data_IF_292656769548
#
_entry.id   IF_292656769548
#
_cell.length_a   1.000
_cell.length_b   1.000
_cell.length_c   1.000
_cell.angle_alpha   90.00
_cell.angle_beta   90.00
_cell.angle_gamma   90.00
#
_symmetry.space_group_name_H-M   'P 1'
#
loop_
_entity.id
_entity.type
_entity.pdbx_description
1 polymer ?
#
# COMPACT_ATOMS: atom_id res chain seq x y z
N UNK A 1 -28.38 2.42 33.77
CA UNK A 1 -28.60 0.88 32.58
C UNK A 1 -29.43 1.93 31.56
N UNK A 2 -28.30 1.80 30.33
CA UNK A 2 -28.73 3.15 29.12
C UNK A 2 -29.16 1.83 28.29
N UNK A 3 -30.56 2.05 27.61
CA UNK A 3 -31.09 1.60 26.99
C UNK A 3 -30.94 2.46 25.26
N UNK A 4 -30.03 2.08 24.31
CA UNK A 4 -30.35 2.55 23.50
C UNK A 4 -31.68 1.81 22.30
N UNK A 5 -32.34 2.75 21.63
CA UNK A 5 -33.31 2.53 20.33
C UNK A 5 -32.73 2.76 19.37
N UNK A 6 -32.35 1.70 18.57
CA UNK A 6 -32.02 1.99 16.84
C UNK A 6 -33.48 2.40 16.34
N UNK A 7 -33.61 3.30 15.68
CA UNK A 7 -34.39 3.88 14.32
C UNK A 7 -34.17 3.27 13.74
N UNK A 8 -35.35 2.42 12.83
CA UNK A 8 -34.97 2.40 11.19
C UNK A 8 -35.51 3.51 10.35
N UNK A 9 -34.60 3.50 9.26
CA UNK A 9 -35.55 4.61 8.41
C UNK A 9 -34.99 6.34 8.80
N UNK A 10 -34.69 6.74 7.89
CA UNK A 10 -33.84 8.18 7.82
C UNK A 10 -35.33 9.15 8.73
N UNK A 11 -35.69 8.90 9.63
CA UNK A 11 -36.62 9.90 10.08
C UNK A 11 -36.01 10.22 11.42
N UNK A 12 -35.49 11.28 11.83
CA UNK A 12 -34.95 11.77 13.48
C UNK A 12 -36.08 12.73 13.92
N UNK A 13 -36.43 12.35 15.00
CA UNK A 13 -37.27 13.79 15.87
C UNK A 13 -36.44 13.39 17.26
N UNK A 14 -36.04 14.63 17.37
CA UNK A 14 -35.18 15.40 18.42
C UNK A 14 -36.34 15.32 19.91
N UNK A 15 -36.59 14.79 20.85
CA UNK A 15 -37.32 15.61 21.89
C UNK A 15 -36.40 16.59 22.45
N UNK A 16 -37.09 17.97 22.21
CA UNK A 16 -36.31 18.86 23.59
C UNK A 16 -37.03 19.12 24.41
N UNK A 17 -36.45 18.95 25.86
CA UNK A 17 -36.49 19.30 27.46
C UNK A 17 -36.46 20.96 26.86
N UNK A 18 -37.37 21.89 26.80
CA UNK A 18 -37.90 23.20 27.42
C UNK A 18 -38.23 23.42 28.80
N UNK A 19 -37.79 23.70 29.88
CA UNK A 19 -38.12 24.24 30.57
C UNK A 19 -38.76 25.34 30.86
N UNK A 20 -40.11 24.90 30.50
CA UNK A 20 -41.29 26.15 30.99
C UNK A 20 -42.30 25.37 30.45
N UNK A 21 -43.38 24.86 30.89
CA UNK A 21 -44.58 24.35 30.56
C UNK A 21 -45.03 23.30 29.42
N UNK A 22 -44.16 22.00 29.91
CA UNK A 22 -44.88 20.75 30.12
C UNK A 22 -45.84 20.30 28.50
N UNK A 23 -44.89 20.55 27.91
CA UNK A 23 -45.19 20.15 26.39
C UNK A 23 -44.18 20.03 25.29
N UNK A 24 -43.96 18.53 25.11
CA UNK A 24 -42.65 18.06 23.81
C UNK A 24 -43.44 19.00 22.58
N UNK A 25 -42.35 19.57 21.90
CA UNK A 25 -42.84 19.19 20.46
C UNK A 25 -41.81 19.22 19.87
N UNK A 26 -41.57 17.46 19.18
CA UNK A 26 -41.23 17.00 18.11
C UNK A 26 -41.17 18.20 16.99
N UNK A 27 -40.01 18.77 16.55
CA UNK A 27 -39.23 18.96 15.06
C UNK A 27 -38.56 17.94 14.12
N UNK A 28 -39.65 17.67 13.36
CA UNK A 28 -38.83 15.93 12.40
C UNK A 28 -38.45 17.11 11.21
N UNK A 29 -37.75 16.89 10.74
CA UNK A 29 -37.23 17.27 9.38
C UNK A 29 -36.67 16.66 8.35
N UNK A 30 -37.23 16.05 7.20
CA UNK A 30 -36.41 14.66 5.61
C UNK A 30 -35.56 16.12 4.78
N UNK A 31 -33.97 15.77 5.18
CA UNK A 31 -33.06 16.32 3.81
C UNK A 31 -33.16 14.97 2.54
N UNK A 32 -33.55 15.62 1.40
CA UNK A 32 -33.42 14.78 0.26
C UNK A 32 -32.20 15.24 -0.39
N UNK A 33 -31.61 14.16 -1.13
CA UNK A 33 -30.20 14.80 -1.54
C UNK A 33 -30.79 13.69 -3.03
N UNK A 34 -29.67 14.89 -3.85
CA UNK A 34 -30.31 14.01 -5.42
C UNK A 34 -28.96 13.39 -5.45
N UNK A 35 -29.51 12.20 -6.20
CA UNK A 35 -28.76 10.83 -6.45
C UNK A 35 -27.41 11.08 -7.65
N UNK A 36 -27.61 11.82 -8.23
CA UNK A 36 -26.21 12.03 -9.49
C UNK A 36 -25.05 12.89 -9.42
N UNK A 37 -24.40 13.21 -7.73
CA UNK A 37 -23.61 13.96 -7.92
C UNK A 37 -23.01 13.29 -6.81
N UNK A 38 -21.90 12.37 -6.46
CA UNK A 38 -21.12 11.55 -5.80
C UNK A 38 -22.11 11.23 -4.03
N UNK A 39 -22.11 9.69 -3.87
CA UNK A 39 -22.22 9.03 -3.10
C UNK A 39 -22.23 9.52 -1.60
N UNK A 40 -22.81 11.13 -1.42
CA UNK A 40 -22.20 12.00 0.00
C UNK A 40 -22.80 10.92 0.93
N UNK A 41 -23.55 10.24 0.66
CA UNK A 41 -24.72 9.37 2.04
C UNK A 41 -23.98 8.64 2.32
N UNK A 42 -23.08 7.92 1.45
CA UNK A 42 -22.22 6.40 1.98
C UNK A 42 -20.71 6.81 2.80
N UNK A 43 -20.06 8.15 2.45
CA UNK A 43 -19.03 8.91 2.67
C UNK A 43 -19.43 9.65 3.95
N UNK A 44 -20.52 10.21 4.40
CA UNK A 44 -20.66 10.67 4.90
C UNK A 44 -21.47 9.60 6.57
N UNK A 45 -21.96 8.32 5.79
CA UNK A 45 -22.20 7.46 7.22
C UNK A 45 -20.92 6.40 7.49
N UNK A 46 -19.59 6.59 6.39
CA UNK A 46 -18.18 5.89 7.29
C UNK A 46 -17.51 7.33 7.98
N UNK A 47 -17.97 8.15 7.54
CA UNK A 47 -16.99 9.45 8.08
C UNK A 47 -18.11 9.51 9.84
N UNK A 48 -19.52 9.41 9.78
CA UNK A 48 -20.48 9.45 10.72
C UNK A 48 -20.10 8.52 11.88
N UNK A 49 -19.71 7.24 11.04
CA UNK A 49 -19.70 5.87 12.19
C UNK A 49 -18.23 6.18 12.14
N UNK A 50 -17.55 6.85 12.61
CA UNK A 50 -15.91 7.29 12.77
C UNK A 50 -15.42 7.84 13.70
N UNK A 51 -15.68 9.52 13.43
CA UNK A 51 -15.80 10.58 13.84
C UNK A 51 -15.86 11.17 14.73
N UNK A 52 -16.63 11.04 15.65
CA UNK A 52 -16.31 11.81 17.33
C UNK A 52 -16.75 10.85 18.55
N UNK A 53 -15.13 11.08 18.96
CA UNK A 53 -15.41 10.50 20.30
C UNK A 53 -14.86 11.93 20.82
N UNK A 54 -15.38 12.28 21.52
CA UNK A 54 -15.45 13.10 22.78
C UNK A 54 -14.25 12.64 23.46
N UNK A 55 -13.21 13.43 24.09
CA UNK A 55 -12.51 13.60 24.71
C UNK A 55 -12.26 12.40 25.91
N UNK A 56 -13.20 12.44 26.26
CA UNK A 56 -14.01 10.75 27.55
C UNK A 56 -14.24 9.09 26.63
N UNK A 57 -13.73 9.84 25.74
CA UNK A 57 -14.25 8.47 24.34
C UNK A 57 -15.70 8.23 23.84
N UNK A 58 -16.89 9.11 24.33
CA UNK A 58 -18.09 9.07 23.62
C UNK A 58 -18.60 9.36 22.47
N UNK A 59 -19.05 8.30 21.66
CA UNK A 59 -19.52 8.77 20.10
C UNK A 59 -20.52 9.50 20.01
N UNK A 60 -20.62 10.75 19.65
CA UNK A 60 -21.44 11.04 19.33
C UNK A 60 -22.13 10.87 17.65
N UNK A 61 -23.23 10.78 17.74
CA UNK A 61 -23.65 10.83 16.25
C UNK A 61 -24.73 12.14 16.14
N UNK A 62 -24.40 12.93 15.43
CA UNK A 62 -25.27 14.03 15.08
C UNK A 62 -26.88 13.99 14.20
N UNK A 63 -27.58 15.00 14.61
CA UNK A 63 -28.87 14.65 14.17
C UNK A 63 -29.22 16.10 13.08
N UNK A 64 -28.40 16.95 13.60
CA UNK A 64 -28.32 18.54 13.26
C UNK A 64 -27.89 19.08 12.16
N UNK A 65 -28.13 19.28 10.86
CA UNK A 65 -27.55 19.87 9.74
C UNK A 65 -26.79 21.00 10.08
N UNK A 66 -26.40 21.70 10.98
CA UNK A 66 -25.19 22.74 11.47
C UNK A 66 -24.55 21.71 11.87
N UNK A 67 -24.60 20.79 12.68
CA UNK A 67 -22.86 19.73 13.18
C UNK A 67 -22.71 18.92 12.24
N UNK A 68 -23.74 18.59 11.20
CA UNK A 68 -23.00 18.14 9.62
C UNK A 68 -22.75 19.41 8.84
N UNK A 69 -22.83 20.49 8.72
CA UNK A 69 -22.34 21.08 7.84
C UNK A 69 -20.87 21.74 8.26
N UNK A 70 -20.73 21.88 9.74
CA UNK A 70 -19.53 21.81 10.47
C UNK A 70 -18.60 20.87 10.56
N UNK A 71 -18.99 19.77 10.73
CA UNK A 71 -17.56 18.93 10.85
C UNK A 71 -17.49 18.58 8.90
N UNK A 72 -18.69 18.26 8.00
CA UNK A 72 -18.24 18.88 6.35
C UNK A 72 -17.18 19.55 6.18
N UNK A 73 -17.14 21.06 7.03
CA UNK A 73 -16.08 21.83 6.72
C UNK A 73 -15.53 21.19 7.04
N UNK A 74 -15.02 21.36 8.43
CA UNK A 74 -13.60 20.30 9.02
C UNK A 74 -13.28 19.70 8.10
N UNK A 75 -13.67 18.21 7.40
CA UNK A 75 -12.88 18.06 6.66
C UNK A 75 -12.74 17.98 5.09
N UNK A 76 -13.55 19.16 4.70
CA UNK A 76 -12.82 19.86 3.14
C UNK A 76 -11.59 20.53 3.44
N UNK A 77 -11.78 21.44 4.48
CA UNK A 77 -10.25 21.90 5.24
C UNK A 77 -8.82 21.29 5.24
N UNK A 78 -9.52 20.14 5.92
CA UNK A 78 -8.10 18.81 5.69
C UNK A 78 -7.63 18.57 4.25
N UNK A 79 -8.70 18.17 3.43
CA UNK A 79 -8.00 18.04 1.83
C UNK A 79 -7.74 19.23 1.62
N UNK A 80 -6.72 20.21 2.29
CA UNK A 80 -6.44 21.73 1.60
C UNK A 80 -7.49 22.90 1.22
N UNK A 81 -8.79 22.73 1.02
CA UNK A 81 -9.91 23.65 0.66
C UNK A 81 -9.75 24.59 1.62
N UNK A 82 -9.92 26.04 0.59
CA UNK A 82 -10.42 27.35 1.49
C UNK A 82 -11.45 27.33 2.41
N UNK A 83 -11.71 27.78 3.30
CA UNK A 83 -12.89 28.08 4.03
C UNK A 83 -14.10 28.68 2.98
N UNK A 84 -13.78 29.36 2.31
CA UNK A 84 -14.72 29.87 0.72
C UNK A 84 -15.28 28.44 0.11
N UNK A 85 -13.61 28.45 -0.38
CA UNK A 85 -14.48 27.10 -1.19
C UNK A 85 -15.39 25.88 -0.60
N UNK A 86 -15.11 25.65 0.80
CA UNK A 86 -15.44 24.30 1.17
C UNK A 86 -17.02 24.98 1.91
N UNK A 87 -17.32 26.58 1.85
CA UNK A 87 -18.64 26.60 2.09
C UNK A 87 -19.35 26.72 0.72
N UNK A 88 -18.44 26.97 -0.17
CA UNK A 88 -19.29 26.34 -1.66
C UNK A 88 -19.73 25.38 -2.29
N UNK A 89 -19.26 24.31 -1.73
CA UNK A 89 -18.73 23.06 -1.98
C UNK A 89 -20.41 22.42 -1.14
N UNK A 90 -19.92 22.97 0.01
CA UNK A 90 -21.04 22.17 1.11
C UNK A 90 -22.51 23.25 0.69
N UNK A 91 -22.33 24.12 0.15
CA UNK A 91 -23.85 24.76 -0.34
C UNK A 91 -24.59 24.01 -1.33
N UNK A 92 -23.66 23.52 -2.47
CA UNK A 92 -23.75 22.94 -3.72
C UNK A 92 -24.34 21.38 -3.11
N UNK A 93 -23.39 20.44 -2.39
CA UNK A 93 -24.14 19.11 -1.49
C UNK A 93 -25.29 19.43 -0.86
N UNK A 94 -25.33 20.33 0.09
CA UNK A 94 -26.42 20.24 0.91
C UNK A 94 -27.47 20.99 -0.04
N UNK A 95 -27.74 21.34 -1.20
CA UNK A 95 -28.22 22.28 -1.86
C UNK A 95 -29.01 23.46 -1.17
N UNK A 96 -27.72 24.28 -0.32
CA UNK A 96 -28.03 25.23 0.22
C UNK A 96 -28.60 26.39 -0.64
N UNK A 97 -29.75 27.65 -0.58
CA UNK A 97 -29.77 28.35 -0.60
C UNK A 97 -28.83 29.85 -0.69
N UNK A 98 -28.03 29.70 0.40
CA UNK A 98 -26.43 30.82 0.14
C UNK A 98 -25.41 29.52 1.05
N UNK A 99 -24.12 30.43 0.46
CA UNK A 99 -23.01 28.97 1.61
C UNK A 99 -23.41 29.46 3.07
N UNK A 100 -22.59 28.37 3.73
CA UNK A 100 -23.17 28.10 5.14
C UNK A 100 -22.11 29.32 5.30
N UNK A 101 -22.14 30.08 6.61
CA UNK A 101 -21.01 30.82 7.07
C UNK A 101 -20.71 29.60 8.47
N UNK A 102 -19.76 29.57 8.54
CA UNK A 102 -18.56 29.51 9.74
C UNK A 102 -18.27 30.67 10.80
N UNK A 103 -18.51 30.89 11.57
CA UNK A 103 -18.37 32.13 12.39
C UNK A 103 -16.79 31.36 12.78
N UNK A 104 -16.35 32.90 13.40
CA UNK A 104 -15.22 32.35 13.61
C UNK A 104 -15.17 31.57 14.77
N UNK A 105 -15.28 30.53 15.58
CA UNK A 105 -15.58 29.61 16.30
C UNK A 105 -14.21 29.35 17.08
N UNK A 106 -14.12 29.76 18.29
CA UNK A 106 -13.09 29.30 19.27
C UNK A 106 -13.22 27.60 19.72
N UNK A 107 -13.54 27.28 19.04
CA UNK A 107 -13.70 25.71 18.82
C UNK A 107 -11.92 25.15 18.16
N UNK A 108 -11.24 25.11 19.24
CA UNK A 108 -10.00 24.02 18.95
C UNK A 108 -10.49 22.80 18.57
N UNK A 109 -10.96 22.82 17.25
CA UNK A 109 -11.54 21.34 17.03
C UNK A 109 -10.19 20.64 16.08
N UNK A 110 -9.74 19.90 17.06
CA UNK A 110 -8.76 18.91 15.71
C UNK A 110 -9.50 18.08 15.11
N UNK A 111 -8.60 17.54 13.98
CA UNK A 111 -9.09 16.38 13.06
C UNK A 111 -8.98 15.05 13.60
N UNK A 112 -10.12 14.35 13.86
CA UNK A 112 -9.75 13.08 14.49
C UNK A 112 -8.49 12.14 13.78
N UNK A 113 -8.20 11.31 14.40
CA UNK A 113 -6.94 10.81 14.51
C UNK A 113 -7.19 9.17 14.26
N UNK A 114 -8.60 9.17 13.99
CA UNK A 114 -9.01 7.63 14.03
C UNK A 114 -8.22 6.98 12.55
N UNK A 115 -8.22 6.16 12.22
CA UNK A 115 -7.52 4.95 11.20
C UNK A 115 -8.47 5.38 10.16
N UNK A 116 -9.82 5.03 10.48
CA UNK A 116 -11.02 5.25 9.10
C UNK A 116 -10.76 6.49 8.63
N UNK A 117 -11.08 7.74 9.75
CA UNK A 117 -11.03 9.19 9.02
C UNK A 117 -9.69 9.62 8.14
N UNK A 118 -8.64 9.02 8.25
CA UNK A 118 -7.41 9.15 7.62
C UNK A 118 -7.31 8.70 6.82
N UNK A 119 -7.86 7.12 6.18
CA UNK A 119 -7.98 6.43 5.02
C UNK A 119 -8.94 6.57 4.47
N UNK A 120 -10.13 7.53 4.68
CA UNK A 120 -11.23 7.99 3.89
C UNK A 120 -10.57 9.66 3.64
N UNK A 121 -10.05 10.37 4.38
CA UNK A 121 -9.62 11.57 4.20
C UNK A 121 -8.51 11.36 2.65
N UNK A 122 -7.49 10.51 2.84
CA UNK A 122 -6.70 10.02 1.62
C UNK A 122 -7.20 9.44 0.44
N UNK A 123 -8.44 8.46 0.71
CA UNK A 123 -9.32 8.09 -0.56
C UNK A 123 -9.67 9.59 -1.09
N UNK A 124 -10.20 10.41 -0.63
CA UNK A 124 -10.97 11.62 -1.12
C UNK A 124 -9.28 12.64 -1.68
N UNK A 125 -8.33 12.39 -1.17
CA UNK A 125 -7.05 13.44 -1.59
C UNK A 125 -6.91 12.98 -3.00
N UNK A 126 -7.11 11.45 -3.17
CA UNK A 126 -6.53 10.48 -4.51
C UNK A 126 -7.97 10.54 -5.62
N UNK A 127 -8.63 10.66 -4.90
CA UNK A 127 -9.63 10.97 -5.98
C UNK A 127 -9.88 12.42 -6.50
N UNK A 128 -9.40 13.02 -5.63
CA UNK A 128 -9.21 14.99 -6.13
C UNK A 128 -7.94 15.11 -7.16
N UNK A 129 -7.01 14.47 -6.71
CA UNK A 129 -5.79 14.71 -7.58
C UNK A 129 -5.96 13.62 -9.33
N UNK A 130 -6.58 12.84 -9.16
CA UNK A 130 -7.42 11.81 -10.11
C UNK A 130 -8.16 13.09 -11.22
N UNK A 131 -8.90 13.66 -10.36
CA UNK A 131 -10.23 14.72 -11.20
C UNK A 131 -9.45 15.74 -11.39
N UNK A 132 -8.57 16.46 -11.06
CA UNK A 132 -7.97 17.82 -11.28
C UNK A 132 -6.64 17.82 -11.52
N UNK A 133 -6.02 17.18 -11.28
CA UNK A 133 -4.68 17.73 -11.60
C UNK A 133 -4.14 17.03 -12.83
N UNK A 134 -3.49 17.62 -13.69
CA UNK A 134 -3.42 17.04 -15.08
C UNK A 134 -2.54 15.76 -14.86
N UNK A 135 -1.29 15.52 -14.65
CA UNK A 135 -0.47 14.73 -14.58
C UNK A 135 -0.77 13.27 -13.98
N UNK A 136 -1.58 13.56 -12.49
CA UNK A 136 -2.56 11.90 -12.11
C UNK A 136 -3.25 11.83 -12.81
N UNK A 137 -3.77 12.97 -13.42
CA UNK A 137 -5.20 12.44 -14.07
C UNK A 137 -4.96 11.12 -15.50
N UNK A 138 -3.49 11.86 -16.23
CA UNK A 138 -3.12 10.47 -17.26
C UNK A 138 -2.00 9.61 -17.10
N UNK A 139 -2.00 9.37 -15.23
CA UNK A 139 -1.02 8.23 -15.40
C UNK A 139 -1.73 7.10 -15.25
N UNK A 140 -1.42 5.78 -16.29
CA UNK A 140 -2.22 4.40 -16.74
C UNK A 140 -1.74 3.53 -15.32
N UNK A 141 -2.51 2.57 -15.18
CA UNK A 141 -2.36 1.36 -14.36
C UNK A 141 -0.82 0.88 -14.76
N UNK A 142 -0.31 0.45 -15.69
CA UNK A 142 1.46 0.53 -16.54
C UNK A 142 1.90 1.17 -16.32
N UNK A 143 2.12 2.98 -15.98
CA UNK A 143 3.00 3.76 -15.57
C UNK A 143 2.94 3.63 -13.62
N UNK A 144 1.81 3.33 -13.31
CA UNK A 144 2.05 3.15 -12.10
C UNK A 144 2.26 1.92 -11.33
N UNK A 145 2.97 0.89 -12.27
CA UNK A 145 3.81 -0.22 -11.77
C UNK A 145 4.87 0.33 -11.83
N UNK A 146 5.54 0.68 -12.73
CA UNK A 146 6.90 1.24 -12.52
C UNK A 146 7.39 2.25 -11.43
N UNK A 147 6.63 3.35 -11.10
CA UNK A 147 6.43 4.39 -9.78
C UNK A 147 6.58 3.08 -8.75
N UNK A 148 5.68 2.34 -8.61
CA UNK A 148 5.15 1.47 -7.58
C UNK A 148 6.83 0.72 -7.00
N UNK A 149 7.23 0.41 -7.83
CA UNK A 149 8.73 -0.38 -7.99
C UNK A 149 9.63 0.53 -7.28
N UNK A 150 9.87 1.85 -7.57
CA UNK A 150 10.48 2.79 -6.80
C UNK A 150 10.32 2.92 -5.78
N UNK A 151 8.60 3.69 -5.34
CA UNK A 151 8.77 3.08 -4.10
C UNK A 151 8.69 2.35 -3.31
N UNK A 152 8.71 1.12 -4.00
CA UNK A 152 9.07 -0.51 -3.16
C UNK A 152 10.57 -0.39 -2.93
N UNK A 153 11.26 -0.24 -3.70
CA UNK A 153 12.65 -0.10 -3.40
C UNK A 153 13.40 1.31 -2.23
N UNK A 154 12.77 2.63 -2.34
CA UNK A 154 12.97 2.87 -0.91
C UNK A 154 12.13 2.58 -0.22
N UNK A 155 11.44 2.15 0.37
CA UNK A 155 10.73 1.32 1.20
C UNK A 155 11.64 0.11 1.64
N UNK A 156 12.62 -0.84 1.09
CA UNK A 156 13.40 -1.35 0.91
C UNK A 156 14.78 -0.89 1.99
N UNK A 157 14.69 0.35 1.31
CA UNK A 157 16.01 1.03 1.69
C UNK A 157 15.51 1.73 3.00
N UNK A 158 14.62 1.91 3.49
CA UNK A 158 14.30 2.96 4.96
C UNK A 158 14.46 1.28 5.90
N UNK A 159 13.62 0.65 5.31
CA UNK A 159 14.26 -0.98 6.24
C UNK A 159 15.73 -0.95 6.93
N UNK A 160 16.42 -1.14 5.67
CA UNK A 160 17.21 -1.57 5.71
C UNK A 160 17.93 -0.42 6.49
N UNK A 161 17.87 0.62 6.47
CA UNK A 161 18.11 1.86 7.63
C UNK A 161 17.95 1.71 8.58
N UNK A 162 16.82 1.38 8.94
CA UNK A 162 16.42 1.32 10.31
C UNK A 162 15.31 2.87 10.09
N UNK A 163 15.70 3.95 9.08
CA UNK A 163 14.73 4.96 9.34
C UNK A 163 13.09 4.59 9.38
N UNK A 164 12.56 4.64 10.78
CA UNK A 164 11.20 4.76 11.01
C UNK A 164 10.46 5.89 10.69
N UNK A 165 10.72 6.97 10.34
CA UNK A 165 10.23 8.30 9.77
C UNK A 165 10.18 7.65 8.21
N UNK A 166 10.82 7.56 7.14
CA UNK A 166 11.09 7.29 6.25
C UNK A 166 10.18 6.04 5.76
N UNK A 167 10.13 5.09 6.61
CA UNK A 167 9.53 3.38 6.44
C UNK A 167 7.76 4.05 6.42
N UNK A 168 7.84 4.89 7.21
CA UNK A 168 6.03 5.28 7.33
C UNK A 168 5.89 6.18 6.43
N UNK A 169 6.64 6.65 5.79
CA UNK A 169 6.54 7.65 4.23
C UNK A 169 6.34 6.77 3.13
N UNK A 170 7.09 6.01 2.88
CA UNK A 170 7.13 4.90 1.72
C UNK A 170 5.80 3.78 1.92
N UNK A 171 5.74 3.50 2.73
CA UNK A 171 4.60 2.51 3.36
C UNK A 171 2.79 3.71 2.89
N UNK A 172 3.11 5.14 3.08
CA UNK A 172 2.16 6.26 2.46
C UNK A 172 2.14 6.56 1.20
N UNK A 173 3.22 6.15 0.54
CA UNK A 173 3.05 6.29 -0.85
C UNK A 173 2.84 4.81 -2.03
N UNK A 174 3.24 4.15 -1.22
CA UNK A 174 2.71 2.18 -2.18
C UNK A 174 1.04 2.37 -1.74
N UNK A 175 0.41 3.15 -0.63
CA UNK A 175 -0.98 3.31 -0.59
C UNK A 175 -1.56 4.08 -1.11
N UNK A 176 -0.59 5.59 -1.72
CA UNK A 176 -1.32 6.10 -2.93
C UNK A 176 -0.86 5.62 -4.17
N UNK A 177 -0.08 4.61 -4.29
CA UNK A 177 -0.49 3.55 -5.63
C UNK A 177 -1.85 3.12 -5.63
N UNK A 178 -1.82 2.03 -4.55
CA UNK A 178 -3.22 1.27 -4.22
C UNK A 178 -4.66 1.85 -4.57
N UNK A 179 -4.30 3.00 -4.13
CA UNK A 179 -5.83 3.82 -4.09
C UNK A 179 -5.59 4.21 -5.38
N UNK A 180 -4.79 4.84 -6.28
CA UNK A 180 -4.84 5.39 -7.68
C UNK A 180 -5.18 4.25 -8.67
N UNK A 181 -4.55 2.93 -8.33
CA UNK A 181 -5.21 1.78 -8.80
C UNK A 181 -6.36 1.82 -9.26
N UNK A 182 -7.23 1.55 -7.87
CA UNK A 182 -8.69 1.18 -7.45
C UNK A 182 -9.48 2.89 -8.16
N UNK A 183 -9.28 3.89 -7.94
CA UNK A 183 -9.45 4.96 -8.46
C UNK A 183 -9.78 5.03 -10.40
N UNK A 184 -8.72 4.49 -10.74
CA UNK A 184 -8.56 4.14 -12.39
C UNK A 184 -9.79 2.56 -12.67
N UNK A 185 -9.72 1.91 -11.97
CA UNK A 185 -10.68 0.52 -12.63
C UNK A 185 -11.68 1.13 -11.92
N UNK A 186 -12.43 2.15 -11.07
CA UNK A 186 -13.78 2.45 -10.68
C UNK A 186 -14.06 3.88 -12.02
N UNK A 187 -13.37 4.41 -12.54
CA UNK A 187 -13.61 5.16 -13.76
C UNK A 187 -13.16 4.28 -15.37
N UNK A 188 -13.02 2.94 -15.09
CA UNK A 188 -13.43 1.88 -16.13
C UNK A 188 -14.55 1.25 -16.03
N UNK A 189 -15.46 1.56 -14.85
CA UNK A 189 -16.48 0.68 -14.28
C UNK A 189 -16.04 -1.11 -14.14
N UNK A 190 -14.93 -0.99 -14.15
CA UNK A 190 -14.45 -2.19 -13.82
C UNK A 190 -14.18 -3.01 -12.63
N UNK A 191 -14.16 -2.26 -11.36
CA UNK A 191 -14.44 -2.36 -10.16
C UNK A 191 -13.93 -1.42 -8.96
N UNK A 192 -14.38 -1.58 -7.47
CA UNK A 192 -14.54 -0.69 -6.74
C UNK A 192 -13.38 -0.94 -5.74
N UNK A 193 -12.45 0.23 -4.79
CA UNK A 193 -11.99 -0.08 -3.81
C UNK A 193 -12.27 -1.14 -2.59
N UNK A 194 -13.65 -0.91 -2.66
CA UNK A 194 -14.72 -2.62 -1.20
C UNK A 194 -14.10 -3.39 -2.03
N UNK A 195 -14.59 -3.53 -3.48
CA UNK A 195 -14.16 -5.35 -4.07
C UNK A 195 -12.75 -5.32 -3.72
N UNK A 196 -11.67 -4.57 -3.76
CA UNK A 196 -10.31 -5.20 -3.73
C UNK A 196 -10.21 -5.52 -2.36
N UNK A 197 -10.73 -4.78 -1.22
CA UNK A 197 -10.62 -4.99 0.35
C UNK A 197 -11.50 -6.41 0.78
N UNK A 198 -12.73 -6.54 0.13
CA UNK A 198 -13.59 -7.56 0.40
C UNK A 198 -12.68 -8.50 0.07
N UNK A 199 -12.11 -8.88 -1.38
CA UNK A 199 -11.54 -10.14 -1.55
C UNK A 199 -10.08 -9.96 -1.14
N UNK A 200 -9.47 -9.34 -0.85
CA UNK A 200 -8.05 -9.21 0.40
C UNK A 200 -8.65 -9.70 1.80
N UNK A 201 -9.36 -9.70 2.32
CA UNK A 201 -9.93 -9.87 3.65
C UNK A 201 -10.54 -11.55 3.23
N UNK A 202 -11.32 -11.90 2.68
CA UNK A 202 -11.89 -13.13 2.05
C UNK A 202 -10.26 -14.27 2.14
N UNK A 203 -9.70 -13.56 1.10
CA UNK A 203 -8.56 -14.39 0.95
C UNK A 203 -7.79 -14.70 2.11
N UNK A 204 -7.52 -13.62 2.54
CA UNK A 204 -7.07 -13.42 3.61
C UNK A 204 -7.83 -14.73 5.31
N UNK A 205 -8.32 -14.76 5.12
CA UNK A 205 -9.35 -15.04 6.23
C UNK A 205 -9.10 -16.82 6.15
N UNK A 206 -9.94 -17.17 4.53
CA UNK A 206 -9.83 -18.78 4.11
C UNK A 206 -8.47 -19.17 4.18
N UNK A 207 -7.55 -18.23 4.16
CA UNK A 207 -6.09 -18.80 4.26
C UNK A 207 -5.17 -19.06 5.24
N UNK A 208 -6.81 -18.57 6.64
CA UNK A 208 -5.68 -18.73 8.02
C UNK A 208 -6.77 -18.99 8.37
N UNK A 209 -7.83 -20.34 8.52
CA UNK A 209 -8.81 -20.96 9.63
C UNK A 209 -8.24 -20.84 10.84
N UNK A 210 -7.09 -21.40 10.94
CA UNK A 210 -6.53 -21.41 12.56
C UNK A 210 -6.60 -19.62 13.65
N UNK A 211 -6.79 -19.07 12.47
CA UNK A 211 -6.63 -17.67 13.49
C UNK A 211 -8.27 -17.18 13.73
N UNK A 212 -9.16 -17.97 12.63
CA UNK A 212 -10.79 -17.34 12.46
C UNK A 212 -11.24 -18.55 13.18
N UNK A 213 -10.86 -19.83 12.78
CA UNK A 213 -12.35 -21.04 13.11
C UNK A 213 -11.19 -21.45 14.39
N UNK A 214 -12.35 -22.85 15.01
CA UNK A 214 -11.74 -23.09 16.18
C UNK A 214 -10.91 -24.25 16.67
N UNK A 215 -10.20 -24.08 15.34
CA UNK A 215 -8.46 -25.04 14.69
C UNK A 215 -7.51 -24.22 15.53
N UNK A 216 -7.02 -25.24 16.26
CA UNK A 216 -5.87 -24.77 16.96
C UNK A 216 -4.46 -25.23 16.18
N UNK A 217 -3.76 -24.55 15.07
CA UNK A 217 -2.71 -25.62 14.67
C UNK A 217 -1.10 -25.41 15.29
N UNK A 218 -0.54 -26.14 15.66
CA UNK A 218 0.38 -26.28 16.87
C UNK A 218 1.97 -25.46 16.78
N UNK A 219 2.43 -24.85 15.70
CA UNK A 219 3.41 -24.21 15.15
C UNK A 219 3.53 -23.82 13.83
N UNK A 220 3.81 -22.66 13.43
CA UNK A 220 4.58 -21.91 12.18
C UNK A 220 5.29 -22.43 10.57
N UNK A 221 5.48 -23.86 11.10
CA UNK A 221 5.97 -24.41 10.27
C UNK A 221 4.47 -25.64 9.76
N UNK A 222 3.68 -26.26 10.26
CA UNK A 222 2.76 -26.95 10.47
C UNK A 222 1.69 -25.54 9.15
N UNK A 223 1.43 -23.99 9.97
CA UNK A 223 0.49 -23.18 9.48
C UNK A 223 1.27 -22.89 7.76
N UNK A 224 2.59 -22.93 7.83
CA UNK A 224 3.10 -22.77 6.34
C UNK A 224 3.00 -23.76 5.38
N UNK A 225 2.96 -24.64 5.74
CA UNK A 225 2.81 -25.97 4.79
C UNK A 225 0.77 -26.43 4.04
N UNK A 226 0.61 -25.74 5.41
CA UNK A 226 -1.05 -25.73 5.19
C UNK A 226 -1.34 -24.87 4.19
N UNK A 227 -0.67 -23.72 4.81
CA UNK A 227 -1.13 -22.81 3.66
C UNK A 227 -0.09 -22.50 2.31
N UNK A 228 0.35 -23.51 1.95
CA UNK A 228 1.09 -23.75 0.95
C UNK A 228 0.01 -24.71 0.51
N UNK A 229 -0.02 -25.62 0.69
CA UNK A 229 -1.73 -26.81 0.42
C UNK A 229 -2.72 -25.89 -0.35
N UNK A 230 -3.30 -24.60 0.94
CA UNK A 230 -4.21 -24.29 0.51
C UNK A 230 -4.52 -23.12 -0.60
N UNK A 231 -3.25 -22.74 -1.26
CA UNK A 231 -3.33 -22.04 -2.41
C UNK A 231 -3.39 -23.23 -3.67
N UNK A 232 -3.12 -24.32 -3.38
CA UNK A 232 -3.75 -25.86 -4.33
C UNK A 232 -4.17 -25.72 -5.50
N UNK A 233 -2.99 -25.65 -6.65
CA UNK A 233 -2.99 -26.31 -7.67
C UNK A 233 -4.13 -25.65 -8.70
N UNK A 234 -4.01 -24.29 -8.31
CA UNK A 234 -4.41 -23.36 -9.93
C UNK A 234 -3.26 -22.45 -10.58
N UNK A 235 -2.25 -23.53 -10.54
CA UNK A 235 -1.39 -23.03 -11.04
C UNK A 235 -0.78 -24.33 -11.92
N UNK A 236 -1.39 -24.17 -13.52
CA UNK A 236 -0.62 -23.52 -14.36
C UNK A 236 0.38 -22.37 -13.78
N UNK A 237 1.10 -22.49 -13.12
CA UNK A 237 2.22 -21.67 -12.77
C UNK A 237 3.28 -21.38 -13.66
N UNK A 238 3.04 -21.16 -15.43
CA UNK A 238 3.78 -20.43 -15.97
C UNK A 238 3.53 -19.34 -15.98
N UNK A 239 2.85 -18.57 -14.80
CA UNK A 239 3.22 -17.63 -14.88
C UNK A 239 4.66 -17.39 -14.23
N UNK A 240 5.48 -16.66 -14.98
CA UNK A 240 7.14 -16.67 -14.44
C UNK A 240 6.69 -15.31 -13.90
N UNK A 241 7.15 -15.25 -12.45
CA UNK A 241 7.28 -14.55 -11.46
C UNK A 241 7.57 -12.99 -12.15
N UNK A 242 7.36 -11.84 -11.44
CA UNK A 242 7.43 -10.54 -11.94
C UNK A 242 8.76 -10.20 -12.21
N UNK A 243 9.80 -11.01 -11.22
CA UNK A 243 11.01 -10.61 -11.50
C UNK A 243 11.94 -12.07 -11.83
N UNK A 244 12.76 -12.37 -12.64
CA UNK A 244 13.61 -13.65 -12.71
C UNK A 244 14.44 -13.87 -11.50
N UNK A 245 14.61 -13.31 -10.49
CA UNK A 245 14.96 -13.72 -9.09
C UNK A 245 14.30 -14.36 -7.72
N UNK A 246 12.78 -14.36 -8.27
CA UNK A 246 11.61 -14.41 -7.58
C UNK A 246 11.14 -15.96 -7.88
N UNK A 247 11.71 -15.81 -9.49
CA UNK A 247 11.31 -17.21 -10.58
C UNK A 247 12.44 -17.99 -9.95
N UNK A 248 13.43 -17.75 -9.88
CA UNK A 248 14.37 -18.92 -9.69
C UNK A 248 14.64 -19.35 -8.43
N UNK A 249 14.58 -18.62 -7.07
CA UNK A 249 14.21 -18.85 -6.20
C UNK A 249 13.10 -19.87 -6.03
N UNK A 250 11.79 -19.67 -7.05
CA UNK A 250 10.82 -20.55 -6.41
C UNK A 250 11.22 -21.85 -7.17
N UNK A 251 11.38 -21.71 -8.30
CA UNK A 251 11.94 -23.28 -9.06
C UNK A 251 12.91 -24.37 -8.37
N UNK A 252 13.35 -23.74 -7.49
CA UNK A 252 14.43 -23.74 -6.49
C UNK A 252 14.24 -24.88 -5.21
N UNK A 253 13.11 -23.57 -4.80
CA UNK A 253 12.59 -24.30 -3.80
C UNK A 253 11.65 -25.62 -3.96
N UNK A 254 10.52 -25.30 -4.93
CA UNK A 254 9.98 -26.50 -5.73
C UNK A 254 11.27 -27.77 -5.72
N UNK A 255 11.93 -27.78 -6.19
CA UNK A 255 13.21 -28.75 -6.39
C UNK A 255 13.01 -29.16 -5.13
N UNK A 256 14.06 -28.45 -3.89
CA UNK A 256 14.47 -29.00 -2.80
C UNK A 256 13.22 -29.30 -2.24
N UNK A 257 11.68 -29.41 -2.31
CA UNK A 257 10.73 -30.15 -2.19
C UNK A 257 10.40 -31.57 -2.22
N UNK A 258 10.77 -31.70 -4.12
CA UNK A 258 10.92 -32.86 -4.43
C UNK A 258 11.83 -33.60 -4.12
N UNK A 259 12.80 -33.48 -3.33
CA UNK A 259 14.10 -33.56 -3.19
C UNK A 259 15.45 -33.87 -3.97
N UNK A 260 15.77 -32.82 -4.87
CA UNK A 260 16.05 -32.56 -5.74
C UNK A 260 17.08 -31.45 -5.67
N UNK A 261 17.33 -31.10 -3.99
CA UNK A 261 18.31 -29.82 -3.96
C UNK A 261 19.46 -30.58 -3.34
N UNK A 262 20.33 -29.32 -2.67
CA UNK A 262 21.90 -29.34 -2.02
C UNK A 262 21.40 -28.90 -0.73
N UNK A 263 21.68 -30.16 -0.07
CA UNK A 263 22.14 -29.58 1.78
C UNK A 263 22.78 -28.88 1.98
N UNK A 264 24.35 -28.74 1.71
CA UNK A 264 25.40 -28.04 2.09
C UNK A 264 25.95 -27.19 0.72
N UNK A 265 26.28 -25.85 1.27
CA UNK A 265 26.80 -24.68 0.23
C UNK A 265 27.74 -25.25 -0.33
N UNK A 266 28.77 -26.00 0.55
CA UNK A 266 30.05 -26.59 0.06
C UNK A 266 30.16 -27.44 -1.21
N UNK A 267 28.39 -28.39 -1.51
CA UNK A 267 28.46 -29.19 -2.51
C UNK A 267 28.23 -28.19 -3.41
N UNK A 268 27.24 -27.15 -3.80
CA UNK A 268 27.08 -26.45 -4.46
C UNK A 268 28.60 -25.73 -5.15
N UNK A 269 29.96 -25.62 -4.53
CA UNK A 269 30.88 -25.06 -4.75
C UNK A 269 30.78 -26.14 -6.17
N UNK A 270 31.48 -27.23 -6.77
CA UNK A 270 31.55 -28.19 -7.23
C UNK A 270 30.79 -27.34 -8.26
N UNK A 271 30.05 -27.42 -8.43
CA UNK A 271 28.73 -27.32 -9.52
C UNK A 271 28.99 -25.32 -10.07
N UNK A 272 29.21 -24.60 -8.82
CA UNK A 272 29.65 -23.33 -9.43
C UNK A 272 30.76 -23.86 -10.49
N UNK A 273 31.97 -24.17 -9.49
CA UNK A 273 32.81 -24.56 -10.67
C UNK A 273 32.93 -25.22 -12.17
N UNK A 274 32.23 -25.87 -12.05
CA UNK A 274 31.51 -26.67 -13.68
C UNK A 274 30.90 -25.54 -14.16
N UNK A 275 29.86 -24.75 -13.65
CA UNK A 275 28.81 -23.76 -14.89
C UNK A 275 30.13 -22.83 -15.14
N UNK A 276 30.76 -22.62 -14.46
CA UNK A 276 31.90 -21.02 -14.77
C UNK A 276 33.33 -21.74 -16.23
N UNK A 277 33.15 -23.19 -16.11
CA UNK A 277 34.34 -24.04 -17.30
C UNK A 277 32.73 -24.21 -18.14
N UNK A 278 32.24 -24.54 -18.36
CA UNK A 278 31.16 -24.21 -19.10
C UNK A 278 30.77 -22.87 -19.95
N UNK A 279 30.61 -21.92 -19.20
CA UNK A 279 30.73 -20.64 -19.69
C UNK A 279 32.04 -20.35 -20.20
N UNK A 280 33.06 -20.77 -19.81
CA UNK A 280 34.60 -20.69 -20.22
C UNK A 280 34.94 -21.22 -21.57
N UNK A 281 34.56 -22.52 -21.81
CA UNK A 281 34.64 -23.31 -23.19
C UNK A 281 33.35 -22.75 -23.99
N UNK A 282 32.05 -21.99 -23.73
CA UNK A 282 31.14 -22.05 -24.68
C UNK A 282 32.16 -20.29 -25.16
N UNK A 283 32.63 -19.59 -24.60
CA UNK A 283 32.91 -18.54 -25.19
C UNK A 283 34.39 -18.69 -26.03
N UNK A 284 35.31 -19.26 -25.47
CA UNK A 284 36.20 -20.10 -26.31
C UNK A 284 35.89 -20.70 -27.80
N UNK A 285 34.78 -21.48 -27.58
CA UNK A 285 34.14 -21.46 -28.83
C UNK A 285 33.42 -20.94 -29.50
N UNK A 286 33.18 -19.51 -29.37
CA UNK A 286 32.42 -18.53 -30.13
C UNK A 286 31.02 -18.79 -30.49
N UNK A 287 30.12 -19.79 -29.71
CA UNK A 287 28.87 -19.78 -29.90
C UNK A 287 28.40 -19.17 -29.36
N UNK A 288 27.49 -17.63 -29.98
CA UNK A 288 26.69 -16.74 -29.27
C UNK A 288 25.75 -17.75 -28.22
N UNK A 289 24.97 -18.55 -29.05
CA UNK A 289 23.81 -19.09 -28.00
C UNK A 289 23.88 -19.74 -26.71
N UNK A 290 24.96 -20.57 -27.14
CA UNK A 290 25.40 -21.69 -25.98
C UNK A 290 26.36 -20.24 -24.82
N UNK A 291 27.08 -19.17 -25.19
CA UNK A 291 27.36 -18.67 -24.16
C UNK A 291 25.62 -17.90 -23.41
N UNK A 292 24.63 -17.54 -23.92
CA UNK A 292 23.81 -17.11 -22.99
C UNK A 292 23.25 -18.33 -22.39
N UNK A 293 22.77 -19.46 -22.53
CA UNK A 293 22.63 -20.88 -21.90
C UNK A 293 23.15 -20.95 -20.88
N UNK A 294 25.08 -21.02 -20.99
CA UNK A 294 25.76 -20.97 -19.61
C UNK A 294 25.49 -19.47 -18.77
N UNK A 295 25.62 -19.00 -19.45
CA UNK A 295 25.59 -16.98 -18.63
C UNK A 295 24.33 -17.65 -17.64
N UNK A 296 23.18 -18.02 -18.05
CA UNK A 296 21.61 -18.18 -17.27
C UNK A 296 21.98 -19.17 -16.17
N UNK A 297 22.14 -20.30 -16.48
CA UNK A 297 23.03 -21.46 -15.53
C UNK A 297 23.60 -20.72 -14.44
N UNK A 298 25.18 -20.33 -14.97
CA UNK A 298 25.54 -19.49 -13.72
C UNK A 298 25.08 -18.81 -12.74
N UNK A 299 24.12 -17.68 -13.39
CA UNK A 299 23.42 -16.93 -13.04
C UNK A 299 22.52 -17.84 -11.76
N UNK A 300 21.94 -19.17 -12.60
CA UNK A 300 20.19 -19.91 -11.91
C UNK A 300 21.52 -20.34 -10.68
N UNK A 301 22.63 -21.01 -10.86
CA UNK A 301 23.87 -21.73 -9.66
C UNK A 301 23.89 -20.43 -8.58
N UNK A 302 24.31 -19.53 -9.02
CA UNK A 302 24.80 -18.46 -7.41
C UNK A 302 23.39 -18.03 -7.32
N UNK A 303 22.04 -17.99 -7.62
CA UNK A 303 21.15 -17.57 -6.97
C UNK A 303 20.18 -19.05 -6.01
N UNK A 304 20.80 -20.01 -6.33
CA UNK A 304 20.66 -21.27 -5.50
C UNK A 304 21.48 -20.87 -4.32
N UNK A 305 22.92 -20.38 -4.50
CA UNK A 305 23.67 -20.36 -3.01
C UNK A 305 23.55 -19.64 -2.29
N UNK A 306 22.84 -18.09 -2.61
CA UNK A 306 22.25 -17.25 -1.84
C UNK A 306 21.31 -17.56 -1.22
N UNK A 307 20.32 -18.22 -2.13
CA UNK A 307 19.29 -19.08 -0.71
C UNK A 307 19.43 -20.28 0.40
N UNK A 308 20.55 -20.79 0.01
CA UNK A 308 21.35 -21.91 0.85
C UNK A 308 21.93 -20.74 1.99
N UNK A 309 22.70 -20.05 1.80
CA UNK A 309 23.15 -18.76 2.63
C UNK A 309 22.06 -17.96 3.39
N UNK A 310 20.94 -17.78 3.16
CA UNK A 310 19.70 -17.28 3.49
C UNK A 310 20.19 -15.47 3.11
N UNK A 311 20.83 -15.52 1.48
CA UNK A 311 20.61 -14.21 1.45
C UNK A 311 19.88 -14.32 0.17
N UNK A 312 18.85 -12.74 0.07
CA UNK A 312 18.23 -12.36 -0.92
C UNK A 312 19.59 -12.09 -1.80
N UNK A 313 19.09 -12.83 -3.32
CA UNK A 313 19.98 -12.35 -4.12
C UNK A 313 19.74 -10.97 -5.38
N UNK A 314 18.41 -10.67 -5.11
CA UNK A 314 18.18 -9.37 -5.71
C UNK A 314 18.52 -8.17 -4.57
N UNK A 315 18.12 -8.03 -3.22
CA UNK A 315 19.00 -7.15 -2.06
C UNK A 315 20.44 -7.28 -2.08
N UNK A 316 21.38 -8.30 -2.64
CA UNK A 316 22.44 -8.56 -2.93
C UNK A 316 23.47 -8.04 -3.81
N UNK A 317 22.55 -7.55 -4.81
CA UNK A 317 22.67 -7.33 -5.89
C UNK A 317 22.65 -5.95 -6.49
N UNK A 318 21.48 -5.94 -5.80
CA UNK A 318 21.41 -3.89 -5.46
C UNK A 318 22.43 -3.38 -4.32
N UNK A 319 22.86 -3.78 -3.38
CA UNK A 319 23.41 -3.67 -2.09
C UNK A 319 24.77 -3.37 -3.37
N UNK A 320 25.34 -4.20 -3.97
CA UNK A 320 26.93 -3.95 -4.65
C UNK A 320 26.43 -3.17 -6.03
N UNK A 321 25.31 -3.29 -6.28
CA UNK A 321 25.22 -1.93 -7.50
C UNK A 321 25.29 -0.90 -6.71
N UNK A 322 24.92 -0.40 -5.92
CA UNK A 322 24.66 0.50 -4.76
C UNK A 322 26.17 0.95 -4.41
N UNK A 323 26.94 0.05 -4.03
CA UNK A 323 28.65 0.16 -4.02
C UNK A 323 29.51 0.52 -5.09
N UNK A 324 28.80 -0.28 -6.55
CA UNK A 324 29.53 0.01 -7.68
C UNK A 324 29.22 1.76 -7.84
N UNK A 325 28.28 2.20 -7.89
CA UNK A 325 27.56 3.91 -7.98
C UNK A 325 28.47 4.67 -7.59
N UNK A 326 28.71 4.17 -6.42
CA UNK A 326 29.16 5.77 -5.19
C UNK A 326 30.50 5.23 -5.56
N UNK A 327 31.18 3.85 -6.01
CA UNK A 327 32.85 4.18 -6.20
C UNK A 327 32.76 5.09 -7.80
N UNK A 328 32.17 4.20 -8.97
CA UNK A 328 32.25 4.91 -9.93
C UNK A 328 31.90 6.94 -10.06
N UNK A 329 30.92 7.08 -9.24
CA UNK A 329 31.46 8.59 -8.79
C UNK A 329 32.31 8.94 -8.52
N UNK A 330 32.71 8.40 -7.93
CA UNK A 330 34.15 9.17 -6.83
C UNK A 330 35.49 9.02 -8.02
N UNK A 331 35.52 7.68 -8.63
CA UNK A 331 36.41 7.69 -10.08
C UNK A 331 35.92 8.76 -10.81
N UNK A 332 34.58 9.19 -11.54
CA UNK A 332 34.20 10.18 -12.24
C UNK A 332 34.29 11.48 -11.77
N UNK A 333 34.48 12.05 -10.73
CA UNK A 333 35.26 13.37 -9.73
C UNK A 333 36.39 13.32 -9.75
N UNK A 334 37.25 12.55 -9.73
CA UNK A 334 38.78 12.15 -9.37
C UNK A 334 39.75 12.22 -10.36
N UNK A 335 38.89 11.79 -11.85
CA UNK A 335 39.12 11.11 -12.78
C UNK A 335 40.68 11.76 -13.20
N UNK A 336 40.87 13.34 -13.73
CA UNK A 336 41.66 13.91 -13.64
C UNK A 336 42.98 13.54 -12.99
N UNK A 337 43.15 12.97 -11.93
CA UNK A 337 44.43 13.00 -10.48
C UNK A 337 45.26 11.70 -10.65
N UNK A 338 44.33 10.66 -11.29
CA UNK A 338 45.26 9.46 -11.22
C UNK A 338 44.94 8.62 -12.71
N UNK A 339 45.22 7.09 -12.61
CA UNK A 339 45.23 6.15 -13.36
C UNK A 339 43.89 5.77 -12.38
N UNK A 340 42.94 4.87 -13.58
CA UNK A 340 41.69 4.03 -13.36
C UNK A 340 42.00 3.37 -12.16
N UNK A 341 42.88 2.51 -12.61
CA UNK A 341 43.26 1.50 -11.47
C UNK A 341 43.86 1.57 -9.72
N UNK A 342 44.24 2.94 -9.74
CA UNK A 342 44.88 3.55 -8.47
C UNK A 342 43.33 4.43 -8.21
N UNK A 343 42.75 5.26 -8.76
CA UNK A 343 40.99 5.35 -8.22
C UNK A 343 40.39 4.24 -7.91
N UNK A 344 40.59 3.58 -8.37
CA UNK A 344 39.62 2.00 -8.05
C UNK A 344 39.43 1.58 -7.10
N UNK A 345 41.11 1.11 -6.59
CA UNK A 345 41.56 0.65 -4.92
C UNK A 345 41.15 1.83 -4.31
N UNK A 346 41.45 3.57 -4.22
CA UNK A 346 40.94 4.42 -3.28
C UNK A 346 39.39 4.24 -2.89
N UNK A 347 38.76 4.10 -4.30
CA UNK A 347 37.67 4.25 -3.68
C UNK A 347 36.95 3.31 -3.33
N UNK A 348 37.39 2.02 -2.83
CA UNK A 348 37.04 0.84 -2.15
C UNK A 348 37.72 0.99 -1.02
N UNK A 349 38.69 1.84 -0.48
CA UNK A 349 38.97 2.05 0.73
C UNK A 349 37.88 3.65 1.52
N UNK A 350 37.45 4.20 0.85
CA UNK A 350 36.60 5.65 1.31
C UNK A 350 34.81 5.16 1.07
N UNK A 351 34.59 4.38 0.44
CA UNK A 351 33.36 3.18 0.17
C UNK A 351 32.94 2.06 1.05
N UNK A 352 33.38 1.66 1.60
CA UNK A 352 33.22 0.57 2.99
C UNK A 352 33.42 0.65 4.15
#
# INVERSE_FOLDING_TARGET
>A
MKRYKVIKGLDVCVETETEAEGTSKEKCGQIRLPREVIDWQQVLEDVWKGLLTNKDGTVVVTSNLENALFFSNLFLQSLGYTPQRAALELQSVFELPEPPSFGSSDCHCTLPKTVGFQFMRFKKIVENLRERCPWDREVTPYQLVTLSREELSELMEAISNQDMDNYAEELGDLWLHLLLHSVIAEENDAFELADVLTKASEKAISRHPHVFASDHDADAATVLSKWQERKGKNSDDESVPPNVFTWALRLQDEAHHHGLDWEDPMQLKDKLEEEFEELRCAFESGQTQSMKDEVGDLLFTVVNLARLLNVDPEDALLHSSKKFQRRLKYVTEHQAENDLETLWEESKNEAG
#
